data_IF_989575538953
#
_entry.id   IF_989575538953
#
_cell.length_a   1.000
_cell.length_b   1.000
_cell.length_c   1.000
_cell.angle_alpha   90.00
_cell.angle_beta   90.00
_cell.angle_gamma   90.00
#
_symmetry.space_group_name_H-M   'P 1'
#
loop_
_entity.id
_entity.type
_entity.pdbx_description
1 polymer ?
#
# COMPACT_ATOMS: atom_id res chain seq x y z
N UNK A 1 1.83 -9.51 -9.19
CA UNK A 1 2.98 -9.48 -10.70
C UNK A 1 4.30 -9.64 -9.86
N UNK A 2 4.35 -9.20 -8.64
CA UNK A 2 6.27 -9.15 -8.29
C UNK A 2 6.18 -10.60 -8.27
N UNK A 3 5.73 -11.24 -7.30
CA UNK A 3 5.97 -12.52 -6.86
C UNK A 3 6.44 -13.51 -8.36
N UNK A 4 5.16 -13.15 -8.88
CA UNK A 4 5.06 -13.98 -10.30
C UNK A 4 6.46 -13.89 -10.68
N UNK A 5 7.14 -12.33 -11.05
CA UNK A 5 8.49 -12.39 -11.86
C UNK A 5 9.43 -12.84 -11.18
N UNK A 6 9.19 -12.71 -9.71
CA UNK A 6 10.54 -13.51 -8.39
C UNK A 6 10.28 -14.88 -9.08
N UNK A 7 9.32 -15.65 -9.25
CA UNK A 7 9.18 -16.67 -9.29
C UNK A 7 9.56 -17.82 -10.20
N UNK A 8 9.44 -16.98 -11.81
CA UNK A 8 9.84 -17.12 -13.00
C UNK A 8 11.77 -17.44 -12.83
N UNK A 9 12.05 -16.07 -12.48
CA UNK A 9 13.73 -15.78 -12.08
C UNK A 9 14.59 -16.80 -11.32
N UNK A 10 13.52 -17.40 -10.48
CA UNK A 10 14.12 -18.45 -9.65
C UNK A 10 13.91 -19.71 -9.58
N UNK A 11 12.82 -20.25 -10.85
CA UNK A 11 12.93 -21.03 -11.57
C UNK A 11 13.82 -21.46 -12.20
N UNK A 12 14.22 -20.61 -13.31
CA UNK A 12 15.57 -19.99 -14.12
C UNK A 12 16.68 -20.59 -13.70
N UNK A 13 17.02 -19.70 -12.85
CA UNK A 13 18.47 -19.97 -12.01
C UNK A 13 18.49 -21.28 -11.22
N UNK A 14 17.76 -21.51 -10.49
CA UNK A 14 17.54 -23.14 -9.26
C UNK A 14 16.71 -24.29 -10.71
N UNK A 15 16.42 -24.17 -11.62
CA UNK A 15 15.75 -25.44 -12.65
C UNK A 15 15.04 -25.87 -11.48
N UNK A 16 14.08 -25.24 -10.71
CA UNK A 16 12.78 -26.06 -10.33
C UNK A 16 11.83 -24.96 -10.50
N UNK A 17 10.59 -25.57 -10.33
CA UNK A 17 9.21 -25.04 -10.60
C UNK A 17 8.77 -24.03 -9.54
N UNK A 18 8.30 -22.96 -9.22
CA UNK A 18 8.49 -21.74 -7.98
C UNK A 18 6.64 -22.16 -8.78
N UNK A 19 5.52 -22.26 -8.02
CA UNK A 19 4.55 -22.07 -7.80
C UNK A 19 3.56 -20.76 -6.60
N UNK A 20 3.17 -19.86 -7.57
CA UNK A 20 2.43 -18.34 -6.66
C UNK A 20 1.45 -19.05 -6.20
N UNK A 21 1.19 -19.01 -5.09
CA UNK A 21 -0.80 -19.59 -4.57
C UNK A 21 -1.08 -18.15 -3.74
N UNK A 22 -1.63 -17.06 -4.40
CA UNK A 22 -2.78 -16.07 -4.24
C UNK A 22 -3.60 -16.74 -2.87
N UNK A 23 -3.64 -16.20 -1.66
CA UNK A 23 -4.66 -16.85 -0.33
C UNK A 23 -4.88 -15.29 0.35
N UNK A 24 -5.81 -14.84 -0.21
CA UNK A 24 -6.32 -13.58 0.02
C UNK A 24 -7.24 -13.14 1.31
N UNK A 25 -6.91 -12.05 2.17
CA UNK A 25 -7.71 -11.97 3.24
C UNK A 25 -7.67 -11.99 4.39
N UNK A 26 -7.78 -11.20 5.35
CA UNK A 26 -7.74 -10.80 6.67
C UNK A 26 -6.27 -10.03 7.03
N UNK A 27 -5.96 -8.98 6.19
CA UNK A 27 -5.21 -8.11 5.93
C UNK A 27 -3.62 -8.94 5.71
N UNK A 28 -3.91 -9.99 4.64
CA UNK A 28 -2.90 -11.43 4.76
C UNK A 28 -2.69 -11.94 5.81
N UNK A 29 -3.16 -11.58 6.62
CA UNK A 29 -2.73 -12.99 7.98
C UNK A 29 -3.49 -14.17 7.59
N UNK A 30 -3.76 -14.42 6.60
CA UNK A 30 -4.53 -16.07 5.79
C UNK A 30 -2.94 -16.51 5.26
N UNK A 31 -2.51 -15.42 4.74
CA UNK A 31 -1.40 -16.08 4.17
C UNK A 31 -0.38 -16.24 4.80
N UNK A 32 -0.45 -15.34 6.07
CA UNK A 32 1.08 -15.96 6.76
C UNK A 32 0.95 -16.94 7.82
N UNK A 33 -0.52 -17.18 7.97
CA UNK A 33 -0.70 -18.37 8.79
C UNK A 33 -0.33 -19.56 8.28
N UNK A 34 -0.92 -19.97 6.94
CA UNK A 34 -0.30 -20.54 6.36
C UNK A 34 1.09 -20.64 6.23
N UNK A 35 1.99 -20.61 5.69
CA UNK A 35 2.86 -20.32 5.39
C UNK A 35 3.97 -20.77 7.11
N UNK A 36 3.32 -20.02 8.13
CA UNK A 36 3.95 -20.12 9.64
C UNK A 36 3.56 -21.61 9.88
N UNK A 37 2.57 -22.51 9.15
CA UNK A 37 2.01 -23.90 9.86
C UNK A 37 2.41 -24.81 8.67
N UNK A 38 3.16 -24.41 7.82
CA UNK A 38 3.97 -25.51 6.77
C UNK A 38 5.54 -26.04 7.66
N UNK A 39 6.03 -26.72 7.10
CA UNK A 39 7.10 -27.38 6.99
C UNK A 39 7.97 -26.28 7.23
N UNK A 40 9.15 -26.21 7.68
CA UNK A 40 10.36 -24.92 7.76
C UNK A 40 11.68 -26.06 6.86
N UNK A 41 11.08 -26.49 6.08
CA UNK A 41 12.26 -26.90 5.26
C UNK A 41 12.62 -26.23 4.13
N UNK A 42 12.53 -24.80 3.92
CA UNK A 42 12.91 -23.90 2.88
C UNK A 42 12.13 -24.16 1.45
N UNK A 43 10.67 -25.09 1.48
CA UNK A 43 10.37 -25.28 0.30
C UNK A 43 9.05 -24.18 0.55
N UNK A 44 8.41 -23.53 1.41
CA UNK A 44 7.20 -22.79 1.42
C UNK A 44 7.77 -21.24 1.94
N UNK A 45 8.02 -19.80 0.74
CA UNK A 45 8.33 -18.92 0.97
C UNK A 45 6.96 -18.19 1.50
N UNK A 46 6.69 -17.16 2.04
CA UNK A 46 5.75 -16.00 2.32
C UNK A 46 6.47 -14.46 1.14
N UNK A 47 5.91 -14.25 0.88
CA UNK A 47 6.00 -12.94 -0.22
C UNK A 47 5.01 -11.70 0.83
N UNK A 48 5.96 -11.20 2.21
CA UNK A 48 5.46 -10.40 2.70
C UNK A 48 5.96 -8.73 2.01
N UNK A 49 4.53 -8.03 2.59
CA UNK A 49 4.32 -6.80 2.44
C UNK A 49 4.22 -6.28 3.58
N UNK A 50 4.92 -4.80 3.90
CA UNK A 50 4.36 -3.84 4.59
C UNK A 50 3.20 -4.34 5.93
N UNK A 51 2.05 -4.14 5.17
CA UNK A 51 1.17 -4.80 5.87
C UNK A 51 1.12 -5.77 6.97
N UNK A 52 1.61 -7.00 6.76
CA UNK A 52 1.91 -7.10 7.99
C UNK A 52 2.63 -7.29 9.12
N UNK A 53 3.76 -6.42 8.47
CA UNK A 53 4.92 -5.36 9.86
C UNK A 53 3.64 -4.82 10.62
N UNK A 54 2.81 -4.30 10.46
CA UNK A 54 1.48 -3.24 10.55
C UNK A 54 0.91 -3.80 11.43
N UNK A 55 0.17 -5.05 11.13
CA UNK A 55 -0.55 -5.87 11.74
C UNK A 55 -0.06 -6.64 13.02
N UNK A 56 0.99 -6.51 13.53
CA UNK A 56 1.60 -6.98 14.45
C UNK A 56 1.29 -5.62 15.76
N UNK A 57 0.78 -4.25 15.48
CA UNK A 57 0.63 -3.16 16.11
C UNK A 57 -1.26 -3.23 15.92
N UNK A 58 -1.83 -3.31 15.04
CA UNK A 58 -3.11 -2.92 15.20
C UNK A 58 -4.12 -4.60 15.13
N UNK A 59 -3.72 -5.62 15.26
CA UNK A 59 -4.28 -6.64 15.70
C UNK A 59 -3.54 -7.79 17.09
N UNK A 60 -4.78 -7.23 17.73
CA UNK A 60 -4.87 -7.72 19.49
C UNK A 60 -4.14 -9.54 19.69
N UNK A 61 -4.36 -9.94 18.75
CA UNK A 61 -3.65 -11.71 18.77
C UNK A 61 -3.68 -11.62 17.15
N UNK A 62 -2.80 -11.91 16.81
CA UNK A 62 -2.49 -12.71 15.42
C UNK A 62 -2.29 -14.03 15.69
N UNK A 63 -2.43 -15.00 14.44
CA UNK A 63 -2.72 -16.61 14.32
C UNK A 63 -0.95 -16.97 14.15
N UNK A 64 0.22 -16.27 14.19
CA UNK A 64 1.73 -16.48 14.06
C UNK A 64 2.52 -15.42 14.70
N UNK A 65 3.38 -15.79 15.03
CA UNK A 65 4.65 -14.39 15.84
C UNK A 65 5.03 -14.35 14.77
N UNK A 66 5.08 -13.34 13.77
CA UNK A 66 5.86 -12.82 12.70
C UNK A 66 7.41 -12.79 12.52
N UNK A 67 8.07 -12.64 14.22
CA UNK A 67 9.42 -12.41 14.34
C UNK A 67 9.97 -14.15 14.82
N UNK A 68 8.93 -15.00 14.88
CA UNK A 68 9.63 -16.10 15.95
C UNK A 68 9.20 -17.20 14.90
N UNK A 69 7.91 -17.37 13.80
CA UNK A 69 7.65 -18.49 13.25
C UNK A 69 8.17 -17.93 11.72
N UNK A 70 8.98 -16.91 11.55
CA UNK A 70 9.69 -16.77 10.02
C UNK A 70 11.21 -15.77 10.14
N UNK A 71 12.05 -16.71 8.87
CA UNK A 71 13.24 -16.30 8.95
C UNK A 71 13.58 -15.48 7.41
N UNK A 72 13.67 -14.31 7.75
CA UNK A 72 13.81 -12.76 6.64
C UNK A 72 14.55 -13.74 5.78
N UNK A 73 14.76 -13.93 4.39
CA UNK A 73 15.29 -14.41 3.05
C UNK A 73 16.09 -13.23 2.04
N UNK A 74 15.22 -12.04 2.17
CA UNK A 74 16.03 -11.30 1.48
C UNK A 74 14.87 -10.28 1.13
N UNK A 75 14.93 -8.60 1.08
CA UNK A 75 14.64 -7.71 0.40
C UNK A 75 14.15 -8.42 -0.93
N UNK A 76 12.73 -7.56 -1.27
CA UNK A 76 12.44 -8.08 -3.19
C UNK A 76 12.40 -6.67 -3.79
N UNK A 77 11.46 -6.02 -3.19
CA UNK A 77 11.40 -4.39 -3.65
C UNK A 77 11.49 -3.24 -3.15
N UNK A 78 11.59 -2.16 -3.59
CA UNK A 78 11.57 -0.96 -2.41
C UNK A 78 10.59 -0.41 -3.60
N UNK A 79 9.38 -0.07 -3.02
CA UNK A 79 8.30 0.77 -4.21
C UNK A 79 8.10 2.70 -3.12
N UNK A 80 8.27 3.22 -3.79
CA UNK A 80 7.92 4.87 -3.21
C UNK A 80 6.78 4.68 -3.50
N UNK A 81 6.20 5.62 -2.51
CA UNK A 81 4.88 6.16 -2.83
C UNK A 81 4.95 7.50 -3.52
N UNK A 82 3.77 7.71 -3.99
CA UNK A 82 3.55 9.17 -4.61
C UNK A 82 2.41 9.68 -4.13
N UNK A 83 2.39 10.75 -2.70
CA UNK A 83 1.43 11.82 -2.70
C UNK A 83 0.53 12.26 -4.11
N UNK A 84 -0.26 12.01 -4.45
CA UNK A 84 -0.94 13.03 -5.51
C UNK A 84 -2.24 13.32 -4.88
N UNK A 85 -2.78 14.49 -5.59
CA UNK A 85 -4.17 15.09 -5.34
C UNK A 85 -4.38 15.15 -6.67
N UNK A 86 -5.86 15.22 -6.60
CA UNK A 86 -7.15 15.27 -7.87
C UNK A 86 -6.96 16.25 -8.54
N UNK A 87 -6.71 16.84 -9.72
CA UNK A 87 -6.95 18.46 -9.93
C UNK A 87 -8.06 19.39 -9.93
N UNK A 88 -8.79 18.91 -9.31
CA UNK A 88 -9.94 19.91 -8.18
C UNK A 88 -9.55 20.58 -7.70
N UNK A 89 -8.72 19.97 -6.39
CA UNK A 89 -8.09 20.83 -5.87
C UNK A 89 -6.69 21.66 -6.11
N UNK A 90 -6.98 23.45 -5.77
CA UNK A 90 -6.24 24.33 -6.48
C UNK A 90 -4.77 23.93 -5.69
N UNK A 91 -4.00 23.14 -5.78
CA UNK A 91 -2.71 22.91 -4.85
C UNK A 91 -1.77 22.51 -5.71
N UNK A 92 -0.70 22.92 -6.05
CA UNK A 92 0.50 21.95 -6.75
C UNK A 92 1.70 21.52 -5.93
N UNK A 93 1.69 22.07 -4.72
CA UNK A 93 2.77 21.49 -3.62
C UNK A 93 2.28 21.39 -2.42
N UNK A 94 3.17 20.02 -1.90
CA UNK A 94 2.72 19.67 0.16
C UNK A 94 2.34 20.65 0.75
N UNK A 95 3.16 21.88 0.16
CA UNK A 95 3.42 23.17 1.67
C UNK A 95 1.61 23.91 1.11
N UNK A 96 1.25 24.13 -0.09
CA UNK A 96 -0.23 24.35 -0.55
C UNK A 96 -1.58 23.61 -0.17
N UNK A 97 -1.00 22.20 -0.14
CA UNK A 97 -2.08 21.40 0.51
C UNK A 97 -2.41 21.66 1.78
N UNK A 98 -1.33 21.46 2.25
CA UNK A 98 -1.07 21.40 4.07
C UNK A 98 -2.31 22.59 4.47
N UNK A 99 -1.57 23.80 4.11
CA UNK A 99 -2.18 24.93 4.25
C UNK A 99 -3.67 24.98 3.84
N UNK A 100 -4.22 24.58 2.46
CA UNK A 100 -5.45 24.38 2.56
C UNK A 100 -6.31 23.57 3.29
N UNK A 101 -5.86 22.10 3.69
CA UNK A 101 -6.41 21.39 4.55
C UNK A 101 -6.50 22.04 6.06
N UNK A 102 -5.66 22.74 6.58
CA UNK A 102 -5.62 23.70 8.08
C UNK A 102 -6.55 24.86 7.64
N UNK A 103 -7.09 25.30 6.44
CA UNK A 103 -8.48 26.20 6.41
C UNK A 103 -9.39 25.74 5.95
N UNK A 104 -9.64 24.02 5.68
CA UNK A 104 -10.63 23.47 5.37
C UNK A 104 -10.97 22.21 6.35
N UNK A 105 -11.02 22.38 7.63
CA UNK A 105 -10.57 20.89 8.40
C UNK A 105 -11.68 19.79 8.12
N UNK A 106 -11.40 18.59 7.81
CA UNK A 106 -12.67 17.76 7.43
C UNK A 106 -13.38 18.13 6.28
N UNK A 107 -13.17 18.82 5.55
CA UNK A 107 -13.80 18.76 4.24
C UNK A 107 -12.92 18.14 3.11
N UNK A 108 -11.65 17.53 3.33
CA UNK A 108 -10.98 16.86 2.05
C UNK A 108 -10.91 15.64 2.65
N UNK A 109 -10.99 14.68 1.76
CA UNK A 109 -11.15 13.57 1.77
C UNK A 109 -9.86 13.01 0.88
N UNK A 110 -9.44 11.92 1.37
CA UNK A 110 -8.00 11.05 0.56
C UNK A 110 -9.04 9.32 0.45
N UNK A 111 -8.24 8.81 -0.10
CA UNK A 111 -8.97 7.51 -0.15
C UNK A 111 -7.58 6.18 -0.02
N UNK A 112 -8.12 5.43 0.38
CA UNK A 112 -6.87 4.04 0.79
C UNK A 112 -7.15 2.15 0.42
N UNK A 113 -6.45 1.85 0.44
CA UNK A 113 -6.82 0.27 -0.23
C UNK A 113 -7.62 -0.13 1.00
N UNK A 114 -8.19 0.22 2.00
CA UNK A 114 -8.67 0.05 3.34
C UNK A 114 -7.64 0.06 4.65
N UNK A 115 -8.83 0.21 5.95
CA UNK A 115 -8.09 0.36 7.18
C UNK A 115 -6.69 -0.20 7.32
N UNK A 116 -5.32 0.23 7.48
CA UNK A 116 -4.48 -0.75 8.25
C UNK A 116 -3.83 -0.91 6.99
N UNK A 117 -4.12 -0.55 5.39
CA UNK A 117 -3.33 -0.19 3.86
C UNK A 117 -2.48 -0.06 4.12
N UNK A 118 -1.16 0.12 3.85
CA UNK A 118 0.43 1.37 3.42
C UNK A 118 -0.53 2.22 2.87
N UNK A 119 -1.17 2.84 2.21
CA UNK A 119 -2.30 4.23 1.43
C UNK A 119 -2.51 4.49 2.91
N UNK A 120 -3.65 4.01 3.79
CA UNK A 120 -4.00 4.61 4.78
C UNK A 120 -3.26 4.99 5.95
N UNK A 121 -1.59 4.40 5.96
CA UNK A 121 -1.11 4.36 7.24
C UNK A 121 -0.12 6.06 7.01
N UNK A 122 0.50 5.58 5.57
CA UNK A 122 1.11 6.87 4.74
C UNK A 122 0.39 8.40 4.91
N UNK A 123 -0.89 8.33 4.78
CA UNK A 123 -1.53 8.98 4.87
C UNK A 123 -2.14 9.65 6.48
N UNK A 124 -2.00 8.46 7.29
CA UNK A 124 -2.56 9.47 8.65
C UNK A 124 -0.90 9.67 9.09
N UNK A 125 -0.10 9.17 8.81
CA UNK A 125 1.55 9.59 9.11
C UNK A 125 1.46 11.14 8.70
N UNK A 126 1.18 11.22 7.16
CA UNK A 126 1.53 12.71 6.67
C UNK A 126 0.28 13.74 7.43
N UNK A 127 -1.28 13.17 8.04
CA UNK A 127 -2.21 14.48 9.09
C UNK A 127 -1.03 14.80 10.03
N UNK A 128 -0.96 13.52 10.71
CA UNK A 128 -0.03 13.28 12.27
C UNK A 128 1.00 14.28 11.98
N UNK A 129 1.60 14.63 11.31
CA UNK A 129 3.11 15.37 10.70
C UNK A 129 2.60 16.76 10.63
N UNK A 130 2.04 16.59 9.44
CA UNK A 130 1.52 18.10 8.78
C UNK A 130 0.30 18.62 10.13
N UNK A 131 -0.13 17.91 10.84
CA UNK A 131 -0.74 18.61 11.66
C UNK A 131 -2.66 18.95 11.01
N UNK A 132 -2.90 18.29 9.99
CA UNK A 132 -4.00 18.82 9.26
C UNK A 132 -5.14 17.56 9.69
N UNK A 133 -6.47 18.07 8.76
CA UNK A 133 -7.27 16.91 9.25
C UNK A 133 -8.21 17.30 8.05
N UNK A 134 -8.15 15.75 7.46
CA UNK A 134 -8.54 14.79 6.32
C UNK A 134 -9.36 13.92 6.27
N UNK A 135 -10.75 13.75 5.69
CA UNK A 135 -11.02 12.65 5.73
C UNK A 135 -11.08 11.38 5.11
N UNK A 136 -11.09 10.25 6.27
CA UNK A 136 -10.82 8.84 5.42
C UNK A 136 -11.71 8.07 4.98
N UNK A 137 -11.87 7.45 3.92
CA UNK A 137 -12.14 6.90 2.69
C UNK A 137 -11.40 5.36 2.07
N UNK A 138 -12.26 4.50 3.47
CA UNK A 138 -11.87 3.20 2.93
C UNK A 138 -12.46 2.32 1.49
N UNK A 139 -11.31 1.64 0.81
CA UNK A 139 -11.89 0.96 -0.41
C UNK A 139 -11.65 -0.39 0.06
N UNK A 140 -12.23 -1.34 -0.47
CA UNK A 140 -11.83 -2.75 -0.64
C UNK A 140 -10.54 -3.11 -2.00
N UNK A 141 -9.77 -2.48 -1.56
CA UNK A 141 -8.54 -2.56 -2.85
C UNK A 141 -7.89 -0.88 -2.88
N UNK A 142 -6.63 -0.58 -3.80
CA UNK A 142 -6.47 0.35 -4.38
C UNK A 142 -6.68 0.24 -6.07
N UNK A 143 -7.45 -0.70 -6.26
CA UNK A 143 -8.36 -0.51 -7.29
C UNK A 143 -9.51 0.52 -7.54
N UNK A 144 -10.25 0.09 -6.22
CA UNK A 144 -11.56 1.38 -6.20
C UNK A 144 -11.35 2.24 -6.17
N UNK A 145 -10.05 2.76 -5.21
CA UNK A 145 -9.66 3.79 -4.20
C UNK A 145 -9.04 4.95 -5.75
N UNK A 146 -8.33 3.90 -6.94
CA UNK A 146 -8.08 4.40 -7.79
C UNK A 146 -8.92 5.26 -8.62
N UNK A 147 -9.93 4.26 -9.26
CA UNK A 147 -11.31 4.93 -9.84
C UNK A 147 -11.74 6.02 -9.01
N UNK A 148 -11.86 5.93 -8.09
CA UNK A 148 -12.95 7.30 -6.96
C UNK A 148 -12.19 8.31 -6.99
N UNK A 149 -10.55 8.27 -7.04
CA UNK A 149 -9.57 9.48 -6.91
C UNK A 149 -9.27 9.73 -8.44
N UNK A 150 -9.29 8.81 -9.26
CA UNK A 150 -9.13 9.61 -10.65
C UNK A 150 -10.95 10.45 -11.34
N UNK A 151 -11.76 10.12 -10.63
CA UNK A 151 -13.55 10.57 -10.62
C UNK A 151 -13.54 11.73 -9.98
N UNK A 152 -12.71 11.87 -9.19
CA UNK A 152 -12.63 13.26 -8.56
C UNK A 152 -13.42 13.01 -7.10
N UNK A 153 -14.07 11.64 -6.32
CA UNK A 153 -14.95 11.23 -5.39
C UNK A 153 -13.82 11.86 -3.72
N UNK A 154 -12.41 11.30 -3.80
CA UNK A 154 -12.00 11.41 -3.28
C UNK A 154 -10.69 12.64 -3.58
N UNK A 155 -10.26 13.24 -3.03
CA UNK A 155 -9.03 14.39 -3.50
C UNK A 155 -7.70 13.67 -3.25
N UNK A 156 -7.19 13.33 -2.84
CA UNK A 156 -5.93 12.70 -1.78
C UNK A 156 -5.80 11.05 -1.91
N UNK A 157 -4.76 11.04 -2.33
CA UNK A 157 -4.31 9.67 -2.40
C UNK A 157 -2.54 9.40 -2.68
N UNK A 158 -2.08 8.61 -1.47
CA UNK A 158 -0.93 8.17 -1.58
C UNK A 158 -0.79 6.55 -3.23
N UNK A 159 0.07 6.72 -4.18
CA UNK A 159 -0.10 5.79 -5.05
C UNK A 159 1.20 5.33 -5.00
N UNK A 160 0.97 3.59 -4.97
CA UNK A 160 2.33 2.95 -4.82
C UNK A 160 2.80 1.75 -6.13
N UNK A 161 2.15 2.95 -7.57
CA UNK A 161 2.14 2.36 -8.72
C UNK A 161 2.35 3.60 -9.56
N UNK A 162 4.12 3.90 -10.00
CA UNK A 162 4.46 4.66 -11.23
C UNK A 162 3.85 4.43 -12.36
N UNK A 163 3.42 3.75 -13.18
CA UNK A 163 2.79 3.50 -14.20
C UNK A 163 1.42 4.62 -14.36
N UNK A 164 0.58 4.14 -13.08
CA UNK A 164 -0.56 4.82 -13.13
C UNK A 164 -0.21 6.25 -12.69
N UNK A 165 0.79 6.36 -11.99
CA UNK A 165 0.85 8.11 -11.99
C UNK A 165 1.93 8.48 -13.16
N UNK A 166 2.26 8.12 -13.75
CA UNK A 166 2.90 8.54 -14.84
C UNK A 166 1.66 8.84 -16.05
N UNK A 167 1.18 7.53 -16.61
CA UNK A 167 -0.46 7.96 -17.91
C UNK A 167 -1.38 8.77 -17.15
N UNK A 168 -1.59 8.92 -16.02
CA UNK A 168 -2.73 9.63 -15.47
C UNK A 168 -2.05 11.36 -15.33
N UNK A 169 -0.90 11.55 -15.09
CA UNK A 169 -0.17 12.18 -14.82
C UNK A 169 -0.20 13.64 -16.52
N UNK A 170 0.16 12.54 -17.35
CA UNK A 170 0.09 13.24 -18.70
C UNK A 170 -0.87 13.38 -19.43
N UNK A 171 -2.51 13.06 -19.04
CA UNK A 171 -3.64 13.13 -19.08
C UNK A 171 -4.20 14.56 -18.13
N UNK A 172 -3.68 14.38 -17.22
CA UNK A 172 -3.92 15.49 -16.35
C UNK A 172 -4.68 15.06 -15.25
N UNK A 173 -5.28 13.89 -15.01
CA UNK A 173 -5.91 13.43 -14.38
C UNK A 173 -6.07 13.49 -13.04
N UNK A 174 -4.46 13.30 -12.71
CA UNK A 174 -3.91 13.17 -11.15
C UNK A 174 -2.69 14.40 -11.17
N UNK A 175 -2.46 15.05 -10.09
CA UNK A 175 -1.14 15.80 -10.17
C UNK A 175 -0.39 15.37 -8.97
N UNK A 176 1.02 14.51 -9.10
CA UNK A 176 1.80 14.25 -8.14
C UNK A 176 2.12 16.07 -7.33
N UNK A 177 2.51 16.04 -6.14
CA UNK A 177 2.86 16.72 -5.58
C UNK A 177 4.27 16.21 -4.57
N UNK A 178 4.74 14.92 -3.93
CA UNK A 178 6.19 14.28 -3.58
C UNK A 178 5.96 12.86 -3.95
N UNK A 179 7.19 12.27 -3.64
CA UNK A 179 7.46 11.04 -3.46
C UNK A 179 8.40 10.66 -2.47
N UNK A 180 7.96 9.34 -1.49
CA UNK A 180 8.54 9.10 -0.64
C UNK A 180 9.59 8.05 -0.61
#
# INVERSE_FOLDING_TARGET
>A
VVARLLSRKLADSLGQSFIVENRAGAASNIAGQAVARSAPDGYTLLYMTSTMTVNVSLYPKLPYDLAADFTPVAPVVDIPSVLAVHPSLPVKTVKELIVLAKSRPGEITYGSAGSGSATHLATELFKSMAGIDIVHVPYKGSGPATTDFLGGHVQVLFVFNATLVESNMKTGKLRPLAVT
#
